data_IF_503086014213
#
_entry.id   IF_503086014213
#
_cell.length_a   1.000
_cell.length_b   1.000
_cell.length_c   1.000
_cell.angle_alpha   90.00
_cell.angle_beta   90.00
_cell.angle_gamma   90.00
#
_symmetry.space_group_name_H-M   'P 1'
#
loop_
_entity.id
_entity.type
_entity.pdbx_description
1 polymer ?
#
# COMPACT_ATOMS: atom_id res chain seq x y z
N UNK A 1 -66.66 -26.45 -40.05
CA UNK A 1 -65.94 -27.88 -40.70
C UNK A 1 -64.63 -27.44 -39.87
N UNK A 2 -64.12 -28.79 -39.47
CA UNK A 2 -62.40 -29.15 -39.54
C UNK A 2 -61.55 -29.38 -40.73
N UNK A 3 -60.40 -28.64 -40.67
CA UNK A 3 -59.11 -29.16 -41.12
C UNK A 3 -58.17 -29.07 -40.39
N UNK A 4 -56.90 -29.92 -39.93
CA UNK A 4 -56.02 -29.38 -39.36
C UNK A 4 -54.95 -30.37 -40.50
N UNK A 5 -53.43 -30.05 -40.13
CA UNK A 5 -52.20 -30.43 -40.59
C UNK A 5 -51.83 -29.55 -41.88
N UNK A 6 -49.97 -29.50 -41.99
CA UNK A 6 -49.10 -29.73 -41.28
C UNK A 6 -47.72 -28.98 -42.14
N UNK A 7 -46.81 -28.77 -41.09
CA UNK A 7 -45.48 -28.56 -41.69
C UNK A 7 -44.96 -27.64 -43.05
N UNK A 8 -44.05 -26.67 -43.35
CA UNK A 8 -42.23 -27.06 -43.13
C UNK A 8 -41.73 -25.78 -43.40
N UNK A 9 -40.62 -25.73 -42.50
CA UNK A 9 -39.71 -24.66 -42.60
C UNK A 9 -39.18 -24.07 -43.89
N UNK A 10 -38.54 -22.68 -43.38
CA UNK A 10 -36.95 -22.06 -43.44
C UNK A 10 -37.17 -20.96 -44.60
N UNK A 11 -36.38 -20.14 -44.52
CA UNK A 11 -35.13 -19.65 -45.47
C UNK A 11 -35.41 -18.10 -44.86
N UNK A 12 -34.30 -17.76 -43.96
CA UNK A 12 -33.54 -16.64 -43.92
C UNK A 12 -34.24 -15.37 -43.49
N UNK A 13 -34.68 -14.78 -42.38
CA UNK A 13 -34.20 -13.17 -42.05
C UNK A 13 -33.00 -12.68 -41.20
N UNK A 14 -32.38 -11.63 -42.17
CA UNK A 14 -30.81 -11.17 -42.07
C UNK A 14 -31.25 -10.41 -40.61
N UNK A 15 -30.31 -10.58 -39.66
CA UNK A 15 -30.61 -9.49 -38.55
C UNK A 15 -29.33 -8.56 -38.23
N UNK A 16 -29.94 -7.62 -38.37
CA UNK A 16 -29.31 -6.38 -37.68
C UNK A 16 -28.12 -6.82 -36.79
N UNK A 17 -26.89 -6.41 -37.35
CA UNK A 17 -26.04 -5.89 -36.33
C UNK A 17 -25.79 -4.25 -35.95
N UNK A 18 -26.73 -4.35 -35.20
CA UNK A 18 -26.11 -3.17 -34.05
C UNK A 18 -25.03 -3.44 -33.78
N UNK A 19 -23.72 -2.53 -33.77
CA UNK A 19 -22.75 -2.51 -33.00
C UNK A 19 -22.73 -2.09 -31.84
N UNK A 20 -23.18 -2.27 -30.91
CA UNK A 20 -22.81 -2.27 -29.64
C UNK A 20 -21.73 -1.65 -29.46
N UNK A 21 -21.00 -0.52 -29.53
CA UNK A 21 -20.06 0.18 -28.90
C UNK A 21 -19.80 0.11 -27.70
N UNK A 22 -19.42 -1.51 -27.04
CA UNK A 22 -19.26 -1.86 -25.79
C UNK A 22 -17.96 -0.84 -25.65
N UNK A 23 -17.97 0.40 -24.66
CA UNK A 23 -16.99 1.09 -24.39
C UNK A 23 -16.94 0.70 -23.00
N UNK A 24 -16.17 -0.97 -22.82
CA UNK A 24 -15.65 -1.76 -21.28
C UNK A 24 -14.72 -0.25 -21.22
N UNK A 25 -14.49 0.56 -20.48
CA UNK A 25 -13.67 0.76 -19.76
C UNK A 25 -14.18 0.47 -18.34
N UNK A 26 -14.18 -1.24 -18.64
CA UNK A 26 -13.88 -2.04 -16.89
C UNK A 26 -12.08 -1.72 -16.78
N UNK A 27 -12.14 -0.59 -15.94
CA UNK A 27 -10.97 -0.37 -15.15
C UNK A 27 -11.02 -1.42 -14.00
N UNK A 28 -10.77 -2.43 -14.31
CA UNK A 28 -10.58 -3.67 -13.13
C UNK A 28 -10.07 -2.50 -11.95
N UNK A 29 -10.88 -2.21 -10.68
CA UNK A 29 -10.49 -1.68 -9.51
C UNK A 29 -9.72 -2.52 -9.01
N UNK A 30 -8.56 -1.87 -9.13
CA UNK A 30 -7.08 -2.88 -8.15
C UNK A 30 -7.81 -3.42 -6.29
N UNK A 31 -7.34 -4.97 -6.71
CA UNK A 31 -7.66 -5.69 -5.31
C UNK A 31 -6.61 -5.57 -4.61
N UNK A 32 -6.78 -5.51 -3.14
CA UNK A 32 -5.71 -5.48 -2.47
C UNK A 32 -5.39 -7.30 -1.93
N UNK A 33 -4.06 -7.67 -2.32
CA UNK A 33 -3.63 -8.79 -2.33
C UNK A 33 -3.43 -9.68 -0.94
N UNK A 34 -2.36 -8.37 -0.31
CA UNK A 34 -2.16 -8.59 1.62
C UNK A 34 -2.48 -6.96 1.78
N UNK A 35 -2.48 -7.16 3.36
CA UNK A 35 -2.90 -5.99 4.16
C UNK A 35 -2.63 -6.68 5.53
N UNK A 36 -1.70 -5.93 6.41
CA UNK A 36 -1.36 -5.81 7.56
C UNK A 36 -1.87 -4.32 8.40
N UNK A 37 -3.49 -5.08 9.04
CA UNK A 37 -3.91 -4.15 10.22
C UNK A 37 -3.63 -3.89 11.81
N UNK A 38 -2.67 -4.84 12.03
CA UNK A 38 -2.27 -5.05 13.02
C UNK A 38 -3.32 -5.66 14.40
N UNK A 39 -3.80 -7.09 13.79
CA UNK A 39 -5.37 -7.22 14.79
C UNK A 39 -4.52 -7.98 15.75
N UNK A 40 -3.34 -8.90 15.56
CA UNK A 40 -3.37 -9.43 17.13
C UNK A 40 -1.68 -9.46 17.67
N UNK A 41 -1.03 -10.40 18.05
CA UNK A 41 0.49 -9.82 19.22
C UNK A 41 1.09 -10.20 18.20
N UNK A 42 1.09 -10.45 16.96
CA UNK A 42 2.19 -10.92 16.01
C UNK A 42 2.87 -12.26 16.21
N UNK A 43 2.47 -13.32 16.07
CA UNK A 43 2.88 -14.57 16.13
C UNK A 43 3.26 -15.00 14.74
N UNK A 44 3.03 -14.83 13.92
CA UNK A 44 3.21 -15.24 12.16
C UNK A 44 2.25 -16.70 12.16
N UNK A 45 1.29 -16.64 13.42
CA UNK A 45 0.84 -18.22 13.49
C UNK A 45 -0.44 -18.81 12.24
N UNK A 46 -1.11 -17.29 11.34
CA UNK A 46 -2.38 -17.28 10.50
C UNK A 46 -3.51 -17.57 11.89
N UNK A 47 -4.25 -16.67 11.56
CA UNK A 47 -5.58 -16.39 12.14
C UNK A 47 -5.86 -15.38 12.85
N UNK A 48 -6.63 -15.28 13.85
CA UNK A 48 -7.28 -14.41 14.64
C UNK A 48 -6.04 -13.40 15.22
N UNK A 49 -4.83 -14.32 15.89
CA UNK A 49 -4.04 -13.67 16.48
C UNK A 49 -2.83 -12.81 15.86
N UNK A 50 -2.83 -12.74 14.72
CA UNK A 50 -1.89 -12.38 13.14
C UNK A 50 -1.60 -10.78 13.41
N UNK A 51 -0.46 -10.14 13.06
CA UNK A 51 -1.10 -9.01 12.30
C UNK A 51 -1.42 -8.84 11.05
N UNK A 52 -1.50 -9.59 10.27
CA UNK A 52 -2.07 -9.77 8.73
C UNK A 52 -3.51 -9.87 8.49
N UNK A 53 -3.91 -9.32 8.11
CA UNK A 53 -5.67 -9.86 7.90
C UNK A 53 -5.54 -10.51 6.54
N UNK A 54 -5.14 -10.06 5.69
CA UNK A 54 -5.06 -10.93 4.09
C UNK A 54 -4.05 -11.15 3.30
N UNK A 55 -3.59 -12.10 3.13
CA UNK A 55 -2.61 -12.63 1.94
C UNK A 55 -1.10 -13.16 2.60
N UNK A 56 -1.08 -13.36 3.65
CA UNK A 56 -0.13 -14.25 4.60
C UNK A 56 -0.50 -14.12 5.89
N UNK A 57 1.13 -14.22 7.06
CA UNK A 57 1.26 -14.16 8.02
C UNK A 57 2.07 -12.98 8.40
N UNK A 58 2.08 -12.74 9.98
CA UNK A 58 3.46 -11.21 10.20
C UNK A 58 3.97 -11.68 11.78
N UNK A 59 5.24 -12.06 12.11
CA UNK A 59 5.79 -11.97 13.11
C UNK A 59 6.70 -10.90 13.55
N UNK A 60 6.35 -10.46 15.14
CA UNK A 60 6.90 -9.46 15.32
C UNK A 60 8.76 -10.86 16.00
N UNK A 61 9.59 -9.94 14.85
CA UNK A 61 11.39 -10.53 15.31
C UNK A 61 11.85 -9.33 16.43
N UNK A 62 11.69 -8.69 16.82
CA UNK A 62 12.64 -7.74 17.58
C UNK A 62 12.82 -8.49 18.97
N UNK A 63 13.81 -8.14 18.73
CA UNK A 63 15.08 -8.49 19.90
C UNK A 63 14.46 -8.21 21.56
N UNK A 64 14.40 -6.89 21.72
CA UNK A 64 13.84 -6.74 23.26
C UNK A 64 15.11 -5.84 23.33
N UNK A 65 16.14 -5.74 22.98
CA UNK A 65 17.91 -5.07 22.96
C UNK A 65 17.96 -4.09 21.98
N UNK A 66 17.96 -4.99 21.06
CA UNK A 66 18.39 -3.43 19.23
C UNK A 66 16.71 -2.92 18.97
N UNK A 67 16.10 -3.72 18.91
CA UNK A 67 15.00 -3.32 18.62
C UNK A 67 13.33 -3.66 19.49
N UNK A 68 12.41 -2.81 19.36
CA UNK A 68 11.39 -3.37 20.19
C UNK A 68 10.36 -3.07 19.32
N UNK A 69 8.93 -3.90 19.11
CA UNK A 69 8.18 -3.73 18.52
C UNK A 69 7.04 -4.59 18.94
N UNK A 70 5.98 -3.95 19.12
CA UNK A 70 4.65 -3.88 19.89
C UNK A 70 3.13 -3.40 18.61
N UNK A 71 2.71 -4.25 19.43
CA UNK A 71 1.04 -4.25 18.86
C UNK A 71 0.73 -3.17 20.05
N UNK A 72 -0.20 -2.13 19.38
CA UNK A 72 -1.04 -1.01 20.75
C UNK A 72 -2.37 -0.78 20.32
N UNK A 73 -3.10 0.19 21.07
CA UNK A 73 -4.40 1.04 20.82
C UNK A 73 -3.90 2.28 21.53
N UNK A 74 -2.91 2.74 22.18
CA UNK A 74 -2.91 3.36 23.08
C UNK A 74 -2.24 4.65 22.15
N UNK A 75 -3.08 5.30 21.45
CA UNK A 75 -3.09 6.03 20.48
C UNK A 75 -2.10 6.55 18.93
N UNK A 76 -2.53 5.72 17.70
CA UNK A 76 -2.16 6.46 16.67
C UNK A 76 -3.10 6.74 16.39
N UNK A 77 -3.14 7.92 15.21
CA UNK A 77 -4.14 7.86 14.05
C UNK A 77 -5.44 7.78 14.17
N UNK A 78 -6.11 8.23 15.45
CA UNK A 78 -7.38 8.05 15.85
C UNK A 78 -7.94 9.51 15.30
N UNK A 79 -8.84 9.62 15.23
CA UNK A 79 -10.34 9.34 15.86
C UNK A 79 -10.80 7.74 15.54
N UNK A 80 -11.33 7.05 16.08
CA UNK A 80 -12.23 5.76 15.82
C UNK A 80 -11.05 4.48 15.84
N UNK A 81 -9.44 4.88 16.95
CA UNK A 81 -8.50 3.82 16.25
C UNK A 81 -9.05 2.23 16.19
N UNK A 82 -8.64 1.39 15.66
CA UNK A 82 -7.68 0.09 15.67
C UNK A 82 -6.68 -0.11 16.51
N UNK A 83 -5.64 -1.23 16.18
CA UNK A 83 -4.49 -1.44 15.94
C UNK A 83 -3.42 -0.53 15.45
N UNK A 84 -2.38 -0.50 15.60
CA UNK A 84 -0.86 0.25 14.82
C UNK A 84 -0.14 -0.71 15.53
N UNK A 85 0.90 -0.74 14.72
CA UNK A 85 2.26 -1.11 15.15
C UNK A 85 3.31 -0.30 16.10
N UNK A 86 4.07 0.23 16.75
CA UNK A 86 5.06 0.51 17.14
C UNK A 86 6.17 -0.07 17.29
N UNK A 87 7.46 0.73 16.66
CA UNK A 87 8.57 0.21 16.35
C UNK A 87 9.66 1.20 17.23
N UNK A 88 10.29 0.54 17.95
CA UNK A 88 11.48 1.45 18.92
C UNK A 88 12.80 1.22 18.19
N UNK A 89 13.59 1.81 17.87
CA UNK A 89 14.86 1.44 17.99
C UNK A 89 15.52 1.93 19.57
N UNK A 90 16.30 1.37 20.07
CA UNK A 90 16.90 1.10 21.69
C UNK A 90 18.12 2.15 21.81
N UNK A 91 19.12 1.40 20.61
CA UNK A 91 20.76 1.71 20.10
C UNK A 91 21.44 2.50 20.21
N UNK A 92 22.26 3.22 20.00
CA UNK A 92 23.27 4.03 18.61
C UNK A 92 24.15 3.11 18.26
N UNK A 93 24.30 2.23 18.16
CA UNK A 93 25.74 1.65 18.06
C UNK A 93 25.66 -0.28 17.43
N UNK A 94 25.67 -0.18 16.05
CA UNK A 94 25.81 -1.77 15.66
C UNK A 94 24.99 -2.61 15.60
N UNK A 95 25.07 -3.43 14.62
CA UNK A 95 24.13 -4.60 14.30
C UNK A 95 23.40 -4.33 12.84
N UNK A 96 23.78 -6.07 11.86
CA UNK A 96 23.12 -5.37 10.49
C UNK A 96 21.96 -5.03 10.42
N UNK A 97 20.66 -5.54 9.39
CA UNK A 97 19.05 -5.26 9.37
C UNK A 97 18.80 -5.98 9.94
N UNK A 98 18.20 -5.35 11.13
CA UNK A 98 17.59 -5.61 12.33
C UNK A 98 15.92 -6.05 11.64
N UNK A 99 15.19 -6.97 11.45
CA UNK A 99 13.89 -6.64 11.40
C UNK A 99 13.26 -6.89 12.35
N UNK A 100 12.23 -5.69 12.55
CA UNK A 100 11.43 -5.55 13.79
C UNK A 100 10.35 -6.71 13.35
N UNK A 101 9.63 -6.67 12.21
CA UNK A 101 8.43 -7.36 12.40
C UNK A 101 9.02 -7.53 10.56
N UNK A 102 8.67 -9.47 10.63
CA UNK A 102 8.63 -10.10 9.32
C UNK A 102 7.24 -10.35 8.79
N UNK A 103 7.07 -10.06 7.68
CA UNK A 103 6.00 -10.19 6.70
C UNK A 103 5.96 -11.22 5.53
N UNK A 104 5.44 -12.77 5.79
CA UNK A 104 5.22 -13.69 4.94
C UNK A 104 4.05 -13.96 4.14
N UNK A 105 4.28 -13.51 3.24
CA UNK A 105 3.00 -14.12 2.44
C UNK A 105 2.61 -15.28 1.74
N UNK A 106 1.42 -15.29 1.89
CA UNK A 106 0.61 -16.67 1.69
C UNK A 106 1.32 -17.86 0.05
N UNK A 107 1.24 -16.53 -0.99
CA UNK A 107 1.38 -16.85 -2.18
C UNK A 107 2.42 -16.10 -3.12
N UNK A 108 2.60 -15.95 -4.21
CA UNK A 108 3.25 -15.04 -4.99
C UNK A 108 2.55 -14.38 -5.59
N UNK A 109 1.09 -14.51 -5.65
CA UNK A 109 -0.20 -13.96 -6.03
C UNK A 109 -0.29 -12.89 -5.14
N UNK A 110 0.13 -12.61 -3.94
CA UNK A 110 -0.14 -12.29 -2.88
C UNK A 110 0.98 -11.06 -1.93
N UNK A 111 2.13 -11.15 -3.09
CA UNK A 111 3.32 -11.09 -2.74
C UNK A 111 3.95 -9.59 -4.02
N UNK A 112 4.99 -9.21 -3.49
CA UNK A 112 5.69 -8.54 -4.69
C UNK A 112 5.63 -9.04 -6.51
N UNK A 113 6.25 -10.67 -6.06
CA UNK A 113 5.95 -11.45 -7.34
C UNK A 113 5.04 -11.06 -8.03
N UNK A 114 3.61 -10.94 -7.67
CA UNK A 114 2.57 -10.75 -8.03
C UNK A 114 2.27 -9.07 -9.25
N UNK A 115 3.43 -7.99 -8.71
CA UNK A 115 3.63 -7.14 -9.77
C UNK A 115 4.36 -7.58 -10.71
N UNK A 116 4.68 -8.34 -11.10
CA UNK A 116 5.87 -8.57 -12.38
C UNK A 116 4.76 -9.46 -13.51
N UNK A 117 4.38 -8.74 -14.84
CA UNK A 117 3.36 -9.27 -15.61
C UNK A 117 4.09 -10.23 -16.64
N UNK A 118 3.19 -11.12 -17.53
CA UNK A 118 4.17 -11.34 -18.64
C UNK A 118 5.03 -10.90 -18.78
N UNK A 119 6.34 -10.75 -19.46
CA UNK A 119 7.13 -9.55 -20.53
C UNK A 119 6.43 -9.13 -21.65
N UNK A 120 6.72 -8.58 -22.07
CA UNK A 120 6.18 -8.47 -23.84
C UNK A 120 7.44 -7.76 -24.36
N UNK A 121 7.41 -7.63 -25.67
CA UNK A 121 8.38 -7.53 -26.85
C UNK A 121 8.66 -5.79 -27.10
N UNK A 122 9.66 -5.49 -26.85
CA UNK A 122 10.16 -4.14 -27.11
C UNK A 122 9.91 -4.23 -28.71
N UNK A 123 9.23 -3.08 -29.41
CA UNK A 123 8.78 -3.39 -30.81
C UNK A 123 9.86 -2.56 -31.63
N UNK A 124 10.94 -1.86 -31.10
CA UNK A 124 12.27 -1.76 -31.74
C UNK A 124 13.42 -2.09 -31.80
N UNK A 125 13.73 -2.73 -30.17
CA UNK A 125 14.87 -3.62 -30.49
C UNK A 125 14.67 -5.04 -30.09
N UNK A 126 13.66 -5.45 -30.23
CA UNK A 126 12.73 -6.91 -30.29
C UNK A 126 13.49 -7.86 -28.64
N UNK A 127 14.12 -7.04 -28.09
CA UNK A 127 14.17 -7.36 -26.60
C UNK A 127 12.83 -7.62 -25.89
N UNK A 128 12.78 -8.43 -24.68
CA UNK A 128 12.09 -8.51 -23.85
C UNK A 128 11.78 -7.49 -22.67
N UNK A 129 10.56 -6.97 -22.49
CA UNK A 129 10.65 -6.01 -21.39
C UNK A 129 9.65 -6.09 -20.58
N UNK A 130 10.47 -6.09 -19.43
CA UNK A 130 9.50 -6.69 -17.88
C UNK A 130 7.99 -5.76 -17.72
N UNK A 131 7.20 -6.48 -17.74
CA UNK A 131 6.00 -5.77 -17.35
C UNK A 131 5.51 -5.21 -15.80
N UNK A 132 5.46 -4.15 -15.25
CA UNK A 132 4.91 -4.38 -13.63
C UNK A 132 3.77 -3.08 -13.74
N UNK A 133 2.71 -3.65 -12.29
CA UNK A 133 1.76 -3.52 -12.28
C UNK A 133 1.52 -3.67 -10.68
N UNK A 134 1.99 -2.83 -9.67
CA UNK A 134 1.35 -2.87 -8.63
C UNK A 134 1.16 -1.42 -7.84
N UNK A 135 0.83 -1.87 -6.62
CA UNK A 135 0.78 -0.27 -5.85
C UNK A 135 1.00 -0.55 -3.86
N UNK A 136 1.67 0.24 -3.21
CA UNK A 136 1.66 -0.12 -1.69
C UNK A 136 1.11 1.10 -1.13
N UNK A 137 0.71 1.01 -0.12
CA UNK A 137 0.18 2.46 1.10
C UNK A 137 0.80 1.83 1.65
N UNK A 138 1.11 2.48 2.97
CA UNK A 138 1.11 2.51 5.05
C UNK A 138 1.03 4.16 5.42
N UNK A 139 0.31 3.80 6.39
CA UNK A 139 0.14 5.59 7.24
C UNK A 139 1.53 5.12 8.39
N UNK A 140 2.13 6.12 8.60
CA UNK A 140 2.94 6.01 9.59
C UNK A 140 2.93 7.45 10.30
N UNK A 141 4.14 7.32 11.37
CA UNK A 141 4.55 8.70 12.24
C UNK A 141 5.30 8.55 12.62
N UNK A 142 6.77 9.38 12.51
CA UNK A 142 7.62 9.38 13.86
C UNK A 142 7.76 9.75 14.68
N UNK A 143 7.23 9.59 15.96
CA UNK A 143 7.01 10.10 17.18
C UNK A 143 8.24 10.75 17.60
N UNK A 144 9.50 10.47 17.88
CA UNK A 144 10.45 10.35 18.87
C UNK A 144 11.68 10.63 17.97
N UNK A 145 12.87 11.19 17.71
CA UNK A 145 14.28 10.72 17.27
C UNK A 145 15.39 11.73 18.68
N UNK A 146 16.39 10.40 18.16
CA UNK A 146 17.60 10.81 19.60
C UNK A 146 18.71 12.14 18.77
N UNK A 147 18.06 12.49 17.88
CA UNK A 147 19.08 13.22 17.00
C UNK A 147 18.94 15.18 17.57
N UNK A 148 19.65 15.57 16.54
CA UNK A 148 20.25 16.99 16.94
C UNK A 148 18.38 17.96 16.35
N UNK A 149 17.79 17.95 16.62
CA UNK A 149 16.14 18.68 17.11
C UNK A 149 15.48 18.76 15.56
N UNK A 150 15.53 18.01 14.11
CA UNK A 150 14.58 18.32 13.20
C UNK A 150 14.70 16.83 12.63
N UNK A 151 13.42 16.61 12.16
CA UNK A 151 12.77 15.82 11.24
C UNK A 151 13.66 14.73 10.22
N UNK A 152 13.67 13.95 11.28
CA UNK A 152 14.62 12.82 11.48
C UNK A 152 13.91 11.35 10.73
N UNK A 153 14.16 11.13 9.47
CA UNK A 153 13.07 9.68 8.73
C UNK A 153 14.08 8.49 8.79
N UNK A 154 15.86 8.79 9.05
CA UNK A 154 16.55 7.77 8.66
C UNK A 154 16.48 6.47 9.00
N UNK A 155 15.43 6.47 9.96
CA UNK A 155 15.62 4.78 10.07
C UNK A 155 14.18 4.23 9.76
N UNK A 156 13.46 4.44 8.82
CA UNK A 156 12.16 4.17 8.30
C UNK A 156 12.93 2.55 7.05
N UNK A 157 12.60 1.31 6.85
CA UNK A 157 12.80 0.85 5.97
C UNK A 157 11.29 0.05 5.97
N UNK A 158 10.19 0.33 5.11
CA UNK A 158 9.11 -0.11 5.76
C UNK A 158 8.93 -0.76 4.27
N UNK A 159 9.67 -0.61 3.25
CA UNK A 159 9.79 -1.65 1.74
C UNK A 159 11.14 -1.68 1.76
N UNK A 160 11.27 -2.68 2.13
CA UNK A 160 12.74 -4.01 1.66
C UNK A 160 12.96 -5.62 1.86
N UNK A 161 13.53 -6.21 0.50
CA UNK A 161 13.36 -7.13 0.75
C UNK A 161 13.98 -8.30 2.19
N UNK A 162 13.62 -8.79 2.46
CA UNK A 162 14.77 -9.77 3.58
C UNK A 162 15.68 -9.72 3.29
N UNK A 163 17.36 -9.57 3.86
CA UNK A 163 18.36 -9.89 3.40
C UNK A 163 18.53 -9.46 2.64
N UNK A 164 20.30 -8.65 2.72
CA UNK A 164 21.28 -8.45 1.82
C UNK A 164 21.99 -9.11 0.71
N UNK A 165 21.79 -10.76 1.69
CA UNK A 165 22.77 -11.62 1.22
C UNK A 165 22.26 -12.55 0.67
N UNK A 166 20.80 -12.63 0.88
CA UNK A 166 19.90 -13.71 0.64
C UNK A 166 19.21 -13.60 -1.38
N UNK A 167 19.88 -12.73 -1.68
CA UNK A 167 19.81 -13.00 -3.76
C UNK A 167 17.97 -11.89 -3.44
N UNK A 168 17.90 -10.77 -3.13
CA UNK A 168 17.01 -10.07 -4.28
C UNK A 168 17.27 -10.26 -5.54
N UNK A 169 16.17 -11.41 -6.06
CA UNK A 169 16.20 -11.30 -7.51
C UNK A 169 15.83 -10.10 -8.33
N UNK A 170 16.91 -9.45 -9.23
CA UNK A 170 16.38 -8.88 -10.16
C UNK A 170 16.40 -7.38 -9.42
N UNK A 171 15.19 -6.88 -8.95
CA UNK A 171 15.30 -5.06 -8.78
C UNK A 171 14.88 -5.44 -7.25
N UNK A 172 15.85 -4.40 -6.76
CA UNK A 172 15.66 -3.38 -5.19
C UNK A 172 14.39 -2.51 -5.46
N UNK A 173 13.55 -2.41 -4.47
CA UNK A 173 12.74 -2.07 -4.03
C UNK A 173 12.78 -1.11 -2.60
N UNK A 174 13.24 -0.37 -2.24
CA UNK A 174 13.68 0.64 -1.17
C UNK A 174 13.41 1.69 -0.40
N UNK A 175 12.28 2.21 0.61
CA UNK A 175 12.06 3.41 1.16
C UNK A 175 13.01 3.52 2.04
N UNK A 176 14.02 4.75 1.81
CA UNK A 176 15.27 5.00 2.92
C UNK A 176 14.84 6.32 3.54
N UNK A 177 14.43 6.46 4.23
CA UNK A 177 14.12 7.62 5.39
C UNK A 177 15.45 8.35 5.17
N UNK A 178 15.51 9.84 5.16
CA UNK A 178 17.05 10.69 5.22
C UNK A 178 16.33 11.57 6.54
N UNK A 179 17.97 12.03 6.56
CA UNK A 179 17.88 13.06 7.54
C UNK A 179 16.99 14.35 6.95
N UNK A 180 16.30 15.22 7.89
CA UNK A 180 16.31 16.51 7.19
C UNK A 180 14.69 16.20 7.26
N UNK A 181 13.52 15.19 6.74
CA UNK A 181 12.27 14.75 6.98
C UNK A 181 12.42 14.61 5.68
N UNK A 182 12.86 14.02 4.70
CA UNK A 182 12.51 12.84 3.45
C UNK A 182 12.42 11.91 3.49
N UNK A 183 11.88 11.12 2.74
CA UNK A 183 11.50 9.40 2.12
C UNK A 183 12.19 9.47 1.05
N UNK A 184 13.06 8.67 0.69
CA UNK A 184 13.65 8.06 -0.70
C UNK A 184 12.80 7.34 -1.15
N UNK A 185 12.00 6.62 -2.33
CA UNK A 185 11.84 5.38 -3.03
C UNK A 185 13.26 5.24 -3.46
N UNK A 186 13.84 4.43 -3.49
CA UNK A 186 14.90 4.03 -4.57
C UNK A 186 14.39 2.58 -5.47
N UNK A 187 14.36 2.65 -6.71
CA UNK A 187 14.65 1.73 -7.49
C UNK A 187 15.41 1.21 -8.09
N UNK A 188 16.51 -0.15 -8.13
CA UNK A 188 18.06 -0.18 -8.12
C UNK A 188 17.60 -1.73 -9.29
N UNK A 189 18.59 -1.77 -9.71
CA UNK A 189 18.93 -2.97 -10.65
C UNK A 189 19.85 -3.77 -9.61
N UNK A 190 19.34 -4.78 -8.48
CA UNK A 190 19.92 -5.32 -7.57
C UNK A 190 21.64 -5.59 -7.80
N UNK A 191 21.32 -6.57 -8.14
CA UNK A 191 22.81 -6.74 -8.55
C UNK A 191 24.09 -6.22 -9.34
N UNK A 192 23.53 -4.50 -9.39
CA UNK A 192 24.29 -3.56 -10.10
C UNK A 192 25.03 -2.81 -9.06
N UNK A 193 26.72 -2.91 -9.24
CA UNK A 193 27.51 -2.07 -8.77
C UNK A 193 28.76 -1.48 -9.28
N UNK A 194 29.18 -0.50 -8.14
CA UNK A 194 29.79 0.84 -8.56
C UNK A 194 30.88 0.48 -9.67
N UNK A 195 31.14 -0.85 -10.08
CA UNK A 195 32.46 -1.35 -11.15
C UNK A 195 31.48 -2.67 -11.82
N UNK A 196 30.65 -2.60 -12.21
CA UNK A 196 29.27 -3.75 -13.02
C UNK A 196 30.61 -5.23 -13.35
N UNK A 197 30.01 -6.32 -13.66
CA UNK A 197 31.24 -6.65 -14.77
C UNK A 197 31.38 -6.27 -15.99
N UNK A 198 32.26 -6.36 -16.84
CA UNK A 198 32.73 -5.85 -18.19
C UNK A 198 31.89 -6.81 -19.40
N UNK A 199 30.78 -5.34 -19.61
CA UNK A 199 29.83 -5.27 -20.91
C UNK A 199 28.74 -5.31 -19.87
N UNK A 200 28.43 -5.16 -18.60
CA UNK A 200 26.82 -4.91 -17.94
C UNK A 200 26.07 -3.91 -18.35
N UNK A 201 24.92 -4.28 -19.10
CA UNK A 201 24.17 -3.29 -19.82
C UNK A 201 23.32 -2.70 -18.57
N UNK A 202 22.71 -1.35 -18.30
CA UNK A 202 21.89 -0.89 -17.73
C UNK A 202 20.35 -1.52 -17.92
N UNK A 203 19.69 -2.04 -17.09
CA UNK A 203 18.16 -2.69 -17.20
C UNK A 203 17.22 -1.68 -17.45
N UNK A 204 17.36 -0.03 -16.34
CA UNK A 204 16.75 1.02 -16.62
C UNK A 204 16.56 1.56 -17.75
N UNK A 205 15.99 1.49 -18.67
CA UNK A 205 16.61 2.32 -20.00
C UNK A 205 15.36 3.49 -20.30
N UNK A 206 15.59 4.42 -21.31
CA UNK A 206 14.42 5.57 -22.00
C UNK A 206 13.73 6.26 -20.19
N UNK A 207 14.42 6.75 -19.87
CA UNK A 207 14.37 7.43 -18.20
C UNK A 207 13.74 9.20 -18.68
N UNK A 208 12.57 8.82 -17.94
CA UNK A 208 12.37 10.54 -18.16
C UNK A 208 11.73 10.54 -16.67
N UNK A 209 11.91 11.85 -16.12
CA UNK A 209 11.49 11.83 -14.79
C UNK A 209 10.56 13.53 -14.58
N UNK A 210 10.09 13.17 -13.56
CA UNK A 210 9.56 14.60 -13.05
C UNK A 210 9.80 16.10 -12.64
N UNK A 211 11.65 15.70 -12.65
CA UNK A 211 12.80 16.94 -12.35
C UNK A 211 12.46 16.70 -10.96
N UNK A 212 13.22 17.48 -10.69
CA UNK A 212 13.35 18.00 -8.98
C UNK A 212 13.79 17.25 -7.80
N UNK A 213 13.08 16.55 -7.35
CA UNK A 213 13.10 15.41 -6.43
C UNK A 213 13.27 14.21 -6.84
N UNK A 214 12.76 14.07 -8.07
CA UNK A 214 12.99 12.61 -9.03
C UNK A 214 14.76 12.67 -10.09
N UNK A 215 15.62 11.43 -9.52
CA UNK A 215 16.89 11.95 -10.64
C UNK A 215 16.62 10.10 -10.89
N UNK A 216 17.53 10.36 -12.03
CA UNK A 216 18.12 8.62 -12.41
C UNK A 216 19.60 8.81 -12.26
N UNK A 217 20.20 7.83 -11.75
CA UNK A 217 21.67 7.62 -12.12
C UNK A 217 22.08 6.44 -12.58
N UNK A 218 22.59 6.72 -13.64
CA UNK A 218 22.67 5.81 -15.00
C UNK A 218 23.97 4.72 -14.29
N UNK A 219 24.94 5.35 -13.49
CA UNK A 219 26.08 4.70 -13.37
C UNK A 219 25.68 4.12 -12.39
N UNK A 220 24.56 4.13 -11.23
CA UNK A 220 23.87 3.01 -10.15
C UNK A 220 23.23 2.08 -10.48
N UNK A 221 22.21 2.57 -11.92
CA UNK A 221 21.61 1.83 -12.56
C UNK A 221 20.32 1.94 -11.28
N UNK A 222 19.64 3.08 -10.91
CA UNK A 222 19.02 3.41 -10.09
C UNK A 222 18.04 4.52 -10.59
N UNK A 223 17.30 4.73 -9.33
CA UNK A 223 15.84 6.26 -9.47
C UNK A 223 16.10 6.24 -8.26
N UNK A 224 15.82 7.39 -7.85
CA UNK A 224 15.70 7.71 -6.54
C UNK A 224 14.47 8.80 -6.87
N UNK A 225 13.74 8.25 -6.32
CA UNK A 225 12.14 9.31 -5.75
C UNK A 225 12.06 10.03 -4.40
N UNK A 226 12.44 11.14 -4.21
CA UNK A 226 12.55 11.83 -2.81
C UNK A 226 10.95 12.23 -2.80
N UNK A 227 9.92 11.39 -1.63
CA UNK A 227 8.90 11.72 -1.37
C UNK A 227 9.26 13.37 -0.81
N UNK A 228 8.04 14.20 -1.01
CA UNK A 228 8.01 15.52 -0.55
C UNK A 228 6.44 15.92 -0.49
N UNK A 229 5.78 16.50 0.44
CA UNK A 229 4.69 16.48 1.10
C UNK A 229 4.48 17.73 -1.03
N UNK A 230 3.20 18.16 -1.86
CA UNK A 230 2.97 18.57 -2.48
C UNK A 230 3.25 19.76 -2.56
N UNK A 231 3.58 20.42 -1.94
CA UNK A 231 3.82 21.72 -1.46
C UNK A 231 5.53 22.38 -1.78
N UNK A 232 6.26 20.88 -1.94
CA UNK A 232 7.74 20.90 -1.68
C UNK A 232 8.27 20.69 -0.09
N UNK A 233 7.47 20.60 0.84
CA UNK A 233 7.69 20.77 2.54
C UNK A 233 8.67 19.56 2.58
N UNK A 234 9.39 18.80 3.33
CA UNK A 234 9.69 18.07 4.33
C UNK A 234 8.53 17.84 5.10
N UNK A 235 8.62 16.29 5.80
CA UNK A 235 7.92 15.68 7.26
C UNK A 235 8.31 16.35 8.04
N UNK A 236 7.13 16.08 8.97
CA UNK A 236 7.98 16.60 10.35
C UNK A 236 7.38 15.60 11.49
N UNK A 237 7.91 15.26 12.54
CA UNK A 237 8.13 14.19 13.53
C UNK A 237 6.45 14.66 14.37
N UNK A 238 5.86 13.50 14.50
CA UNK A 238 4.85 13.58 15.39
C UNK A 238 3.55 13.96 14.50
N UNK A 239 3.48 14.09 13.22
CA UNK A 239 2.61 14.11 12.44
C UNK A 239 2.61 12.78 11.66
N UNK A 240 1.46 12.42 11.60
CA UNK A 240 1.07 11.24 10.22
C UNK A 240 1.10 11.31 9.26
N UNK A 241 1.50 10.99 8.31
CA UNK A 241 1.30 10.75 6.68
C UNK A 241 0.69 9.54 6.49
N UNK A 242 0.30 9.44 5.00
CA UNK A 242 -0.24 8.52 4.24
C UNK A 242 0.70 8.34 3.15
N UNK A 243 1.27 7.36 2.70
CA UNK A 243 2.81 7.12 1.81
C UNK A 243 1.79 6.15 0.70
N UNK A 244 1.90 6.06 -0.15
CA UNK A 244 1.92 5.20 -1.31
C UNK A 244 3.05 4.90 -2.61
N UNK A 245 3.33 4.46 -3.30
CA UNK A 245 3.81 3.78 -4.15
C UNK A 245 2.82 3.20 -5.41
N UNK A 246 3.08 3.83 -6.65
CA UNK A 246 2.22 2.56 -7.35
C UNK A 246 3.16 2.50 -9.01
N UNK A 247 2.81 1.35 -10.01
CA UNK A 247 4.28 0.56 -10.95
C UNK A 247 2.32 0.82 -11.85
N UNK A 248 2.94 0.93 -12.82
CA UNK A 248 1.98 0.65 -13.86
C UNK A 248 2.52 0.45 -15.70
N UNK A 249 2.60 -0.65 -16.54
CA UNK A 249 3.53 -0.14 -17.54
C UNK A 249 2.49 -0.59 -18.91
N UNK A 250 2.60 0.63 -19.66
CA UNK A 250 1.69 0.53 -20.72
C UNK A 250 2.03 -0.56 -22.13
N UNK A 251 1.14 -0.48 -23.26
CA UNK A 251 1.06 -1.00 -24.17
C UNK A 251 2.41 -1.77 -24.63
N UNK A 252 3.26 -0.80 -24.39
CA UNK A 252 4.86 -0.29 -24.93
C UNK A 252 5.97 -0.69 -24.34
N UNK A 253 5.51 -1.29 -23.00
CA UNK A 253 6.28 -1.73 -22.14
C UNK A 253 7.25 -0.20 -20.91
N UNK A 254 6.63 0.97 -21.70
CA UNK A 254 6.86 1.97 -20.25
C UNK A 254 6.21 2.09 -19.12
N UNK A 255 7.03 1.43 -18.04
CA UNK A 255 6.38 1.97 -16.63
C UNK A 255 6.62 3.31 -16.31
N UNK A 256 5.47 3.32 -15.73
CA UNK A 256 5.31 5.07 -14.98
C UNK A 256 5.47 4.09 -13.20
N UNK A 257 6.22 4.91 -12.45
CA UNK A 257 6.62 4.44 -11.44
C UNK A 257 6.00 5.59 -10.43
N UNK A 258 5.19 6.12 -9.25
CA UNK A 258 4.93 7.24 -8.88
C UNK A 258 5.27 7.17 -7.23
N UNK A 259 5.25 7.95 -6.78
CA UNK A 259 5.31 8.21 -5.23
C UNK A 259 4.26 9.46 -4.91
N UNK A 260 3.43 8.88 -3.63
CA UNK A 260 2.46 9.66 -3.13
C UNK A 260 2.62 10.11 -1.60
N UNK A 261 2.76 11.31 -1.09
CA UNK A 261 2.02 11.54 0.25
C UNK A 261 1.45 12.84 0.77
N UNK A 262 0.75 12.50 1.47
CA UNK A 262 -0.22 13.09 2.03
C UNK A 262 -0.09 13.41 3.69
N UNK A 263 -0.40 14.68 4.17
CA UNK A 263 -0.52 14.59 5.51
C UNK A 263 -1.94 14.53 6.09
N UNK A 264 -1.75 13.63 7.22
CA UNK A 264 -2.84 12.87 7.96
C UNK A 264 -3.26 11.71 7.69
N UNK A 265 -4.57 11.11 7.83
CA UNK A 265 -5.40 9.99 7.70
C UNK A 265 -6.29 9.85 6.51
N UNK A 266 -6.28 11.09 5.82
CA UNK A 266 -6.93 10.67 4.66
C UNK A 266 -6.95 9.77 3.54
N UNK A 267 -7.54 9.91 2.87
CA UNK A 267 -7.31 8.68 1.16
C UNK A 267 -5.89 9.56 0.47
N UNK A 268 -5.36 9.05 -1.04
CA UNK A 268 -4.39 10.13 -1.65
C UNK A 268 -5.65 9.82 -3.04
N UNK A 269 -5.50 10.68 -3.82
CA UNK A 269 -6.29 10.79 -5.14
C UNK A 269 -5.03 10.55 -5.56
N UNK A 270 -4.77 9.53 -6.57
CA UNK A 270 -3.11 9.22 -7.66
C UNK A 270 -3.28 9.95 -8.61
N UNK A 271 -4.34 10.93 -8.88
CA UNK A 271 -4.39 12.12 -9.73
C UNK A 271 -3.70 13.24 -9.19
N UNK A 272 -4.20 13.74 -8.11
CA UNK A 272 -3.48 15.54 -7.47
C UNK A 272 -2.94 14.74 -6.32
N UNK A 273 -2.54 13.79 -6.21
CA UNK A 273 -1.51 13.95 -4.58
C UNK A 273 -0.17 13.15 -5.19
N UNK A 274 -0.14 13.18 -6.41
CA UNK A 274 1.60 12.40 -7.02
C UNK A 274 2.44 13.66 -6.83
N UNK A 275 3.41 13.10 -6.10
CA UNK A 275 4.75 13.88 -5.15
C UNK A 275 6.11 13.68 -6.35
N UNK A 276 5.67 12.91 -6.83
CA UNK A 276 7.15 12.59 -8.30
C UNK A 276 6.57 11.15 -9.08
N UNK A 277 7.16 11.34 -10.53
CA UNK A 277 7.12 10.56 -11.17
C UNK A 277 8.80 9.90 -11.91
N UNK A 278 8.53 8.58 -12.35
CA UNK A 278 9.70 8.47 -13.67
C UNK A 278 8.56 7.74 -14.44
N UNK A 279 9.17 7.62 -15.63
CA UNK A 279 8.47 6.81 -16.99
C UNK A 279 9.86 5.81 -17.43
N UNK A 280 9.99 4.79 -17.90
CA UNK A 280 11.05 4.26 -18.43
C UNK A 280 10.63 2.42 -18.56
N UNK A 281 11.54 2.07 -19.37
CA UNK A 281 11.81 0.14 -19.31
C UNK A 281 12.92 -0.27 -18.54
N UNK A 282 12.38 -1.61 -18.52
CA UNK A 282 13.24 -2.37 -17.54
C UNK A 282 13.19 -3.75 -18.99
N UNK A 283 14.93 -3.86 -19.26
CA UNK A 283 15.22 -4.55 -19.98
C UNK A 283 15.35 -5.87 -19.85
N UNK A 284 14.55 -7.17 -19.82
CA UNK A 284 14.50 -7.88 -19.05
C UNK A 284 16.16 -8.93 -19.22
N UNK A 285 16.78 -8.77 -20.05
CA UNK A 285 18.11 -9.59 -20.37
C UNK A 285 19.51 -9.06 -19.28
N UNK A 286 19.09 -7.61 -18.91
CA UNK A 286 20.05 -7.19 -18.34
C UNK A 286 19.65 -6.70 -16.70
N UNK A 287 18.76 -7.19 -16.08
CA UNK A 287 18.40 -7.48 -14.69
C UNK A 287 19.11 -8.33 -13.97
N UNK A 288 20.01 -8.04 -13.33
CA UNK A 288 20.56 -8.67 -11.87
C UNK A 288 20.12 -8.78 -10.99
N UNK A 289 20.24 -10.61 -10.39
CA UNK A 289 20.46 -10.99 -8.90
C UNK A 289 21.93 -10.42 -8.40
N UNK A 290 21.72 -10.46 -6.84
CA UNK A 290 22.48 -10.13 -6.34
C UNK A 290 24.13 -10.85 -6.56
N UNK A 291 24.02 -12.11 -7.37
CA UNK A 291 24.89 -12.69 -7.35
C UNK A 291 25.57 -12.02 -8.78
N UNK A 292 25.05 -10.89 -9.26
CA UNK A 292 25.97 -10.36 -11.03
C UNK A 292 24.69 -11.35 -11.88
N UNK A 293 24.20 -12.21 -11.75
CA UNK A 293 23.72 -13.06 -12.68
C UNK A 293 22.33 -12.63 -13.22
N UNK A 294 22.54 -12.54 -14.38
CA UNK A 294 21.31 -12.49 -15.30
C UNK A 294 20.06 -13.29 -14.71
N UNK A 295 18.73 -12.62 -14.37
CA UNK A 295 17.54 -13.06 -14.21
C UNK A 295 16.09 -11.90 -15.03
N UNK A 296 15.46 -12.56 -15.13
CA UNK A 296 14.41 -11.85 -16.25
C UNK A 296 13.32 -11.80 -14.57
N UNK A 297 13.40 -12.41 -13.70
CA UNK A 297 12.72 -12.44 -11.98
C UNK A 297 13.01 -10.58 -11.38
N UNK A 298 11.78 -9.97 -11.26
CA UNK A 298 12.52 -8.61 -10.42
C UNK A 298 12.14 -8.65 -8.82
N UNK A 299 11.23 -9.78 -8.75
CA UNK A 299 11.27 -9.61 -6.86
C UNK A 299 10.40 -11.53 -6.68
N UNK A 300 10.91 -11.89 -5.64
CA UNK A 300 10.65 -13.02 -5.06
C UNK A 300 9.56 -12.92 -4.27
N UNK A 301 8.83 -13.88 -3.79
CA UNK A 301 8.03 -14.15 -2.78
C UNK A 301 9.30 -14.63 -1.64
N UNK A 302 9.80 -13.85 -1.12
CA UNK A 302 10.68 -13.98 0.05
C UNK A 302 9.90 -13.24 1.15
N UNK A 303 10.47 -13.49 2.52
CA UNK A 303 9.80 -12.63 3.78
C UNK A 303 9.92 -11.15 3.62
N UNK A 304 9.30 -10.28 3.92
CA UNK A 304 9.38 -8.48 3.60
C UNK A 304 9.73 -7.84 5.58
N UNK A 305 10.71 -7.23 5.27
CA UNK A 305 11.39 -6.82 6.91
C UNK A 305 10.46 -5.85 6.58
N UNK A 306 9.39 -5.61 7.69
CA UNK A 306 8.80 -4.47 7.71
C UNK A 306 8.87 -3.34 9.08
N UNK A 307 9.34 -1.95 8.72
CA UNK A 307 9.60 -0.52 9.81
C UNK A 307 10.22 -0.19 9.94
N UNK A 308 11.30 -0.63 10.70
CA UNK A 308 12.48 0.34 10.57
C UNK A 308 13.48 -0.61 10.37
N UNK A 309 15.03 -0.32 10.14
CA UNK A 309 15.94 -0.92 9.42
C UNK A 309 17.21 -0.19 9.55
N UNK A 310 18.34 -0.81 8.88
CA UNK A 310 19.65 -0.18 8.83
C UNK A 310 19.90 1.51 9.30
N UNK A 311 20.06 2.03 9.91
CA UNK A 311 20.49 3.22 10.02
C UNK A 311 21.93 3.37 10.85
N UNK A 312 22.83 3.59 10.16
CA UNK A 312 24.60 4.03 10.86
C UNK A 312 24.71 4.79 11.88
N UNK A 313 23.82 5.89 11.66
CA UNK A 313 24.24 7.04 12.59
C UNK A 313 23.04 7.51 13.40
N UNK A 314 21.82 6.65 13.70
CA UNK A 314 20.74 6.75 14.54
C UNK A 314 20.59 6.70 16.29
N UNK A 315 20.70 7.52 17.19
CA UNK A 315 19.94 7.41 18.53
C UNK A 315 18.56 6.74 18.01
N UNK A 316 17.99 6.45 19.68
CA UNK A 316 16.72 6.11 19.57
C UNK A 316 15.92 6.45 18.74
N UNK A 317 15.02 5.87 18.30
CA UNK A 317 13.88 6.42 17.02
C UNK A 317 12.54 5.96 17.70
N UNK A 318 11.57 6.22 17.17
CA UNK A 318 10.00 5.68 17.24
C UNK A 318 9.53 5.98 16.10
N UNK A 319 8.79 4.97 15.17
CA UNK A 319 7.91 5.25 14.57
C UNK A 319 6.37 4.03 14.45
N UNK A 320 5.47 4.84 14.89
CA UNK A 320 3.91 3.92 14.38
C UNK A 320 3.75 3.70 12.88
N UNK A 321 3.41 2.82 12.87
CA UNK A 321 2.54 1.87 11.22
C UNK A 321 1.23 1.55 11.68
N UNK A 322 0.66 1.76 10.50
CA UNK A 322 -0.74 1.62 10.41
C UNK A 322 -1.27 1.20 8.36
N UNK A 323 -1.86 0.27 8.74
CA UNK A 323 -2.99 -0.13 7.60
C UNK A 323 -2.18 -0.42 5.94
N UNK A 324 -0.88 -1.54 6.49
CA UNK A 324 -0.35 -1.67 5.20
C UNK A 324 -0.98 -2.35 4.26
N UNK A 325 -0.66 -2.00 2.50
CA UNK A 325 -1.56 -2.91 1.68
C UNK A 325 -1.16 -3.12 0.38
N UNK A 326 -0.59 -3.92 0.46
CA UNK A 326 -0.35 -4.45 -1.77
C UNK A 326 -1.88 -4.85 -2.19
N UNK A 327 -1.52 -3.72 -3.29
CA UNK A 327 -2.46 -3.61 -4.06
C UNK A 327 -1.95 -4.82 -5.78
N UNK A 328 -2.58 -5.38 -6.44
CA UNK A 328 -2.57 -5.78 -7.94
C UNK A 328 -2.55 -5.07 -9.22
N UNK A 329 -2.41 -3.87 -8.52
CA UNK A 329 -2.38 -2.50 -9.53
C UNK A 329 -2.52 -1.26 -8.48
N UNK A 330 -2.09 -0.50 -9.66
CA UNK A 330 -2.61 1.29 -9.11
C UNK A 330 -4.04 1.58 -8.49
N UNK A 331 -4.82 1.59 -7.36
CA UNK A 331 -6.58 1.51 -7.05
C UNK A 331 -6.83 2.95 -7.46
N UNK A 332 -7.75 3.52 -8.01
CA UNK A 332 -8.68 4.85 -8.13
C UNK A 332 -8.31 5.55 -6.78
N UNK A 333 -8.38 4.98 -5.60
CA UNK A 333 -7.45 5.70 -4.61
C UNK A 333 -7.46 5.06 -3.60
N UNK A 334 -5.96 5.52 -2.97
CA UNK A 334 -5.57 4.47 -1.93
C UNK A 334 -6.05 4.85 -0.41
N UNK A 335 -7.07 4.05 0.38
CA UNK A 335 -8.14 3.88 0.89
C UNK A 335 -7.79 5.03 2.15
N UNK A 336 -7.92 5.78 2.88
CA UNK A 336 -8.47 6.30 4.10
C UNK A 336 -8.29 5.65 5.01
N UNK A 337 -7.43 5.91 6.40
CA UNK A 337 -8.10 5.09 7.80
C UNK A 337 -9.35 5.28 8.46
N UNK A 338 -10.01 4.47 8.88
CA UNK A 338 -11.92 5.01 9.22
C UNK A 338 -11.20 5.62 10.17
N UNK A 339 -11.93 6.43 9.47
CA UNK A 339 -12.57 7.81 10.45
C UNK A 339 -13.86 7.38 11.99
N UNK A 340 -13.40 8.34 13.15
CA UNK A 340 -13.92 7.79 14.14
C UNK A 340 -15.37 7.82 14.13
N UNK A 341 -15.63 6.24 15.02
CA UNK A 341 -17.47 6.61 15.30
C UNK A 341 -17.90 7.56 16.38
N UNK A 342 -18.22 8.44 15.85
CA UNK A 342 -19.01 9.64 16.38
C UNK A 342 -20.39 10.24 15.46
N UNK A 343 -21.33 10.17 16.32
CA UNK A 343 -22.42 11.40 15.79
C UNK A 343 -21.90 12.78 16.02
N UNK A 344 -22.44 12.99 14.69
CA UNK A 344 -22.93 14.42 14.38
C UNK A 344 -23.78 14.80 15.56
N UNK A 345 -24.02 16.04 15.59
CA UNK A 345 -25.40 16.73 16.43
C UNK A 345 -26.66 15.70 15.52
N UNK A 346 -27.44 15.48 16.91
CA UNK A 346 -28.85 14.94 15.63
C UNK A 346 -29.95 15.83 15.51
N UNK A 347 -30.09 16.17 14.36
CA UNK A 347 -31.53 16.74 14.00
C UNK A 347 -32.62 16.27 13.79
N UNK A 348 -33.64 17.08 14.30
CA UNK A 348 -35.06 16.62 14.46
C UNK A 348 -35.74 17.31 13.91
N UNK A 349 -36.38 16.65 12.77
CA UNK A 349 -37.20 17.33 11.19
C UNK A 349 -38.42 16.22 11.59
N UNK A 350 -39.20 16.79 11.26
CA UNK A 350 -40.96 16.15 10.79
C UNK A 350 -41.14 14.80 11.66
N UNK A 351 -41.32 15.16 13.17
CA UNK A 351 -40.91 14.51 13.90
C UNK A 351 -40.16 13.08 13.90
N UNK A 352 -38.86 13.20 12.88
CA UNK A 352 -37.89 12.20 13.15
C UNK A 352 -37.07 12.77 13.95
N UNK A 353 -35.92 11.87 14.25
CA UNK A 353 -34.13 12.14 14.54
C UNK A 353 -33.13 11.54 13.25
N UNK A 354 -32.35 12.34 12.88
CA UNK A 354 -31.49 12.30 12.12
C UNK A 354 -30.50 11.97 12.62
N UNK A 355 -30.09 10.90 12.35
CA UNK A 355 -28.44 10.69 13.24
C UNK A 355 -27.15 10.47 12.02
N UNK A 356 -26.68 11.43 11.96
CA UNK A 356 -25.15 11.29 11.28
C UNK A 356 -24.25 10.81 12.28
N UNK A 357 -23.26 10.02 11.38
CA UNK A 357 -21.81 9.67 12.12
C UNK A 357 -20.59 9.70 10.95
N UNK A 358 -19.54 9.64 11.73
CA UNK A 358 -18.15 9.47 10.98
C UNK A 358 -17.86 7.58 11.13
N UNK A 359 -17.33 7.33 10.19
CA UNK A 359 -16.38 6.09 10.82
C UNK A 359 -17.68 4.80 9.99
N UNK A 360 -17.21 3.59 10.09
CA UNK A 360 -17.55 2.35 9.53
C UNK A 360 -18.39 1.69 10.64
N UNK A 361 -18.73 2.15 10.92
CA UNK A 361 -19.60 1.68 12.99
C UNK A 361 -20.63 0.81 11.90
N UNK A 362 -21.50 0.25 13.20
CA UNK A 362 -22.63 -0.54 13.25
C UNK A 362 -23.85 0.24 14.06
N UNK A 363 -24.81 0.76 12.81
CA UNK A 363 -25.95 1.33 14.45
C UNK A 363 -26.75 0.10 14.89
N UNK A 364 -26.78 0.61 16.35
CA UNK A 364 -27.41 -0.15 17.33
C UNK A 364 -28.53 0.76 18.14
N UNK A 365 -30.03 0.41 18.60
CA UNK A 365 -30.73 1.02 19.23
C UNK A 365 -31.08 0.40 20.57
N UNK A 366 -31.97 1.08 21.42
CA UNK A 366 -32.16 0.37 22.87
C UNK A 366 -33.51 1.46 23.22
N UNK A 367 -34.47 0.62 24.00
CA UNK A 367 -35.39 1.69 24.09
C UNK A 367 -34.74 2.33 25.89
N UNK A 368 -33.57 1.71 26.46
CA UNK A 368 -33.23 2.21 28.15
C UNK A 368 -31.71 2.29 27.77
N UNK A 369 -31.03 3.22 27.62
CA UNK A 369 -29.32 3.13 28.12
C UNK A 369 -28.53 2.27 28.51
N UNK A 370 -29.38 1.27 29.14
CA UNK A 370 -28.74 -0.17 29.54
C UNK A 370 -29.26 -1.46 28.55
N UNK A 371 -29.83 -1.24 27.53
CA UNK A 371 -29.86 -2.29 26.50
C UNK A 371 -31.65 -2.75 26.47
N UNK A 372 -31.79 -3.80 26.51
CA UNK A 372 -31.15 -4.25 25.48
C UNK A 372 -30.58 -3.76 24.29
N UNK A 373 -29.43 -3.44 23.51
CA UNK A 373 -29.46 -3.20 22.33
C UNK A 373 -29.51 -4.23 21.35
N UNK A 374 -30.24 -3.74 20.11
CA UNK A 374 -30.58 -4.28 18.73
C UNK A 374 -29.80 -3.59 17.60
N UNK A 375 -29.39 -4.42 16.88
CA UNK A 375 -29.03 -3.63 15.20
C UNK A 375 -30.14 -3.52 14.64
N UNK A 376 -29.54 -2.27 14.37
CA UNK A 376 -30.45 -1.64 13.31
C UNK A 376 -30.67 -2.42 12.11
N UNK A 377 -31.38 -2.85 11.17
CA UNK A 377 -31.53 -3.98 10.03
C UNK A 377 -32.89 -3.03 9.31
N UNK A 378 -32.34 -3.54 7.79
CA UNK A 378 -30.75 -3.85 6.98
C UNK A 378 -29.60 -2.37 7.99
N UNK A 379 -28.06 -2.88 7.96
CA UNK A 379 -27.33 -1.74 8.44
C UNK A 379 -27.45 -0.38 7.28
N UNK A 380 -28.15 0.49 8.57
CA UNK A 380 -28.55 1.91 7.68
C UNK A 380 -27.09 2.55 7.60
N UNK A 381 -26.86 3.81 6.17
CA UNK A 381 -25.67 4.12 5.88
C UNK A 381 -25.61 5.57 7.08
N UNK A 382 -24.71 6.34 7.01
CA UNK A 382 -25.38 7.47 7.42
C UNK A 382 -25.40 8.86 6.45
N UNK A 383 -26.89 9.59 6.27
CA UNK A 383 -27.34 9.72 7.51
C UNK A 383 -28.68 8.67 7.42
N UNK A 384 -28.98 8.39 9.17
CA UNK A 384 -30.35 7.56 9.38
C UNK A 384 -31.32 8.39 10.25
N UNK A 385 -32.57 7.97 9.54
CA UNK A 385 -33.92 8.63 9.92
C UNK A 385 -34.75 7.75 10.94
N UNK A 386 -34.67 8.08 12.31
CA UNK A 386 -35.65 7.22 13.29
C UNK A 386 -36.71 8.13 13.44
N UNK A 387 -38.20 7.51 14.13
CA UNK A 387 -39.14 8.21 14.78
C UNK A 387 -38.08 8.47 16.28
N UNK A 388 -38.85 9.90 16.53
CA UNK A 388 -38.15 10.88 17.68
C UNK A 388 -39.42 10.00 18.55
N UNK A 389 -40.52 9.42 18.81
CA UNK A 389 -41.65 9.01 19.64
C UNK A 389 -40.80 8.07 20.66
N UNK A 390 -41.03 8.60 21.76
CA UNK A 390 -40.92 7.63 22.96
C UNK A 390 -38.71 7.94 23.67
N UNK A 391 -38.83 6.88 24.56
CA UNK A 391 -37.27 6.78 24.84
C UNK A 391 -36.38 5.77 23.81
N UNK A 392 -35.41 6.46 23.11
CA UNK A 392 -34.65 5.54 21.91
C UNK A 392 -33.26 6.04 21.94
N UNK A 393 -32.65 5.36 22.54
CA UNK A 393 -30.86 5.43 22.52
C UNK A 393 -30.24 4.92 21.40
N UNK A 394 -29.19 5.27 21.07
CA UNK A 394 -28.28 4.56 19.83
C UNK A 394 -26.85 5.34 20.16
N UNK A 395 -26.67 3.93 19.32
CA UNK A 395 -24.82 3.85 19.40
C UNK A 395 -23.87 3.51 18.78
N UNK A 396 -22.82 3.87 18.11
CA UNK A 396 -22.20 2.93 16.96
C UNK A 396 -21.81 1.93 17.96
N UNK A 397 -21.19 0.65 17.13
CA UNK A 397 -19.81 -0.14 17.60
C UNK A 397 -19.20 -0.10 16.29
N UNK A 398 -18.21 -0.06 16.77
CA UNK A 398 -16.73 -0.71 15.62
C UNK A 398 -17.16 -1.92 14.94
N UNK A 399 -16.83 -2.15 13.88
CA UNK A 399 -16.84 -3.13 13.08
C UNK A 399 -15.16 -4.25 13.59
#
# INVERSE_FOLDING_TARGET
MKTSYQSSQAGWLVATTVSALMLASAVASASVIFQADFKGPGGGTGGSNDLVTLGGTGAIMADGVNLAASITNAYPFAPGAGNYLEVQRLTTSGGGQYSPVLFTFASNSNSWDAWQGPNITDPVTGAPDIVVHGALDFFFRVNTNAGTGINDMFSIRTLDQFSWSDGGDGMSLRFNGQRGGSMILQIQNAGWTATPPDNAQNAIVNVTTSGGNVAYYQQYDDIDMNMLLPNGAVMTNGIVYHAAVSFSTDTNGLITAAVYLVEGTGAIDPVNDVTGWATFNLVATNILDWSEASTPTLWTNQPWNFGVGWAADGGPFIADYGAVRIYNSAPASFTALPAPLKFFPPVLSQGQIILSWSGSGRLQWAPTVRGPWTFVTPAPSSPYSASAQGNRFFRLVGQ
#
